data_IF_432883120167
#
_entry.id   IF_432883120167
#
_cell.length_a   1.000
_cell.length_b   1.000
_cell.length_c   1.000
_cell.angle_alpha   90.00
_cell.angle_beta   90.00
_cell.angle_gamma   90.00
#
_symmetry.space_group_name_H-M   'P 1'
#
loop_
_entity.id
_entity.type
_entity.pdbx_description
1 polymer ?
#
# COMPACT_ATOMS: atom_id res chain seq x y z
N UNK A 1 -46.90 5.07 -1.95
CA UNK A 1 -46.42 5.68 -0.73
C UNK A 1 -45.67 4.12 -0.67
N UNK A 2 -46.50 2.81 -0.74
CA UNK A 2 -45.50 1.80 0.06
C UNK A 2 -44.55 1.08 -0.99
N UNK A 3 -44.87 1.06 -2.07
CA UNK A 3 -44.17 0.77 -3.63
C UNK A 3 -42.32 2.22 -3.43
N UNK A 4 -42.81 2.62 -3.73
CA UNK A 4 -42.12 3.90 -3.22
C UNK A 4 -40.79 3.80 -2.18
N UNK A 5 -41.69 3.30 -0.74
CA UNK A 5 -40.96 3.42 0.72
C UNK A 5 -40.23 1.83 -0.08
N UNK A 6 -40.24 1.41 -0.27
CA UNK A 6 -39.85 -0.61 -0.77
C UNK A 6 -38.74 -0.02 -1.85
N UNK A 7 -38.94 0.86 -2.66
CA UNK A 7 -37.65 1.13 -3.44
C UNK A 7 -36.33 2.10 -2.98
N UNK A 8 -37.04 2.89 -2.05
CA UNK A 8 -35.92 3.64 -1.04
C UNK A 8 -35.14 2.54 -0.05
N UNK A 9 -35.73 1.61 -0.01
CA UNK A 9 -35.19 0.27 1.15
C UNK A 9 -34.02 0.08 0.13
N UNK A 10 -34.62 -0.32 -0.94
CA UNK A 10 -33.45 -1.38 -1.76
C UNK A 10 -32.59 -0.66 -2.24
N UNK A 11 -32.56 0.84 -2.59
CA UNK A 11 -31.61 1.35 -2.92
C UNK A 11 -30.54 1.81 -1.71
N UNK A 12 -30.86 2.45 -0.56
CA UNK A 12 -30.27 2.19 1.02
C UNK A 12 -29.78 0.83 1.49
N UNK A 13 -30.02 -0.72 0.66
CA UNK A 13 -29.46 -1.60 1.34
C UNK A 13 -27.97 -2.14 0.09
N UNK A 14 -28.31 -0.93 -0.93
CA UNK A 14 -27.07 -1.53 -2.06
C UNK A 14 -26.07 -0.89 -1.62
N UNK A 15 -26.00 0.64 -1.11
CA UNK A 15 -25.00 1.27 -0.64
C UNK A 15 -24.23 1.06 1.03
N UNK A 16 -25.13 0.06 1.36
CA UNK A 16 -24.55 -0.57 2.93
C UNK A 16 -23.57 -1.89 2.80
N UNK A 17 -23.73 -2.46 1.22
CA UNK A 17 -22.45 -3.46 1.26
C UNK A 17 -21.01 -2.91 0.35
N UNK A 18 -20.91 -2.02 0.32
CA UNK A 18 -19.59 -1.41 -0.33
C UNK A 18 -18.22 -1.47 0.97
N UNK A 19 -17.33 -2.73 -0.20
CA UNK A 19 -16.06 -2.88 0.69
C UNK A 19 -15.14 -1.46 -0.17
N UNK A 20 -14.84 -0.51 0.87
CA UNK A 20 -13.70 0.09 0.46
C UNK A 20 -12.04 -0.43 0.74
N UNK A 21 -11.81 -0.54 -0.39
CA UNK A 21 -10.45 -0.36 0.01
C UNK A 21 -9.63 1.11 0.26
N UNK A 22 -8.55 0.87 1.06
CA UNK A 22 -8.06 2.46 1.18
C UNK A 22 -6.90 2.60 -0.30
N UNK A 23 -6.40 4.14 -0.07
CA UNK A 23 -5.77 4.86 -0.98
C UNK A 23 -4.26 4.92 -0.71
N UNK A 24 -3.33 4.40 -0.89
CA UNK A 24 -2.20 4.64 -1.12
C UNK A 24 -1.35 5.21 -2.05
N UNK A 25 0.25 5.80 -1.37
CA UNK A 25 1.07 6.16 -2.70
C UNK A 25 1.32 4.93 -2.97
N UNK A 26 2.04 5.04 -4.31
CA UNK A 26 2.72 3.86 -4.44
C UNK A 26 3.55 4.39 -5.56
N UNK A 27 5.25 4.37 -5.38
CA UNK A 27 6.46 4.74 -6.03
C UNK A 27 7.47 4.05 -5.67
N UNK A 28 8.83 4.20 -6.06
CA UNK A 28 9.77 3.98 -6.36
C UNK A 28 11.07 5.09 -6.26
N UNK A 29 11.49 5.17 -5.31
CA UNK A 29 13.00 6.23 -5.86
C UNK A 29 14.45 5.63 -5.15
N UNK A 30 15.01 5.06 -6.43
CA UNK A 30 16.40 5.09 -6.32
C UNK A 30 17.54 5.96 -6.34
N UNK A 31 18.38 6.27 -5.38
CA UNK A 31 18.96 7.83 -5.68
C UNK A 31 18.25 8.80 -5.62
N UNK A 32 17.31 9.12 -5.21
CA UNK A 32 16.44 10.08 -5.08
C UNK A 32 16.03 10.82 -6.55
N UNK A 33 16.26 9.58 -7.07
CA UNK A 33 15.57 9.84 -8.49
C UNK A 33 14.09 10.26 -9.07
N UNK A 34 13.75 10.40 -7.64
CA UNK A 34 11.93 10.74 -7.93
C UNK A 34 11.47 10.91 -6.24
N UNK A 35 11.85 12.22 -6.43
CA UNK A 35 11.38 13.16 -5.42
C UNK A 35 10.02 13.53 -4.94
N UNK A 36 8.85 12.95 -5.82
CA UNK A 36 7.74 13.03 -5.15
C UNK A 36 7.46 11.66 -4.50
N UNK A 37 7.86 10.87 -4.05
CA UNK A 37 8.35 9.00 -3.51
C UNK A 37 9.00 9.55 -1.86
N UNK A 38 10.07 10.48 -2.26
CA UNK A 38 10.99 10.73 -1.11
C UNK A 38 10.13 11.50 0.23
N UNK A 39 9.00 11.78 0.17
CA UNK A 39 7.71 12.59 0.85
C UNK A 39 8.84 13.90 1.47
N UNK A 40 8.26 15.05 0.69
CA UNK A 40 8.76 16.21 0.95
C UNK A 40 7.09 16.92 1.66
N UNK A 41 7.15 17.44 3.21
CA UNK A 41 6.42 17.75 3.40
C UNK A 41 5.54 19.16 3.13
N UNK A 42 5.95 19.30 1.50
CA UNK A 42 5.14 19.79 0.86
C UNK A 42 4.54 19.26 -0.50
N UNK A 43 3.30 18.80 -0.45
CA UNK A 43 2.67 18.24 -1.37
C UNK A 43 2.15 18.96 -2.94
N UNK A 44 3.59 19.64 -3.22
CA UNK A 44 3.52 20.42 -4.29
C UNK A 44 3.49 19.00 -5.66
N UNK A 45 3.96 18.02 -5.66
CA UNK A 45 4.03 16.53 -6.48
C UNK A 45 2.55 16.28 -7.04
N UNK A 46 2.50 15.75 -8.25
CA UNK A 46 1.40 15.04 -9.08
C UNK A 46 0.61 13.78 -8.61
N UNK A 47 -1.01 13.79 -8.77
CA UNK A 47 -1.42 12.85 -7.87
C UNK A 47 -1.18 11.77 -8.55
N UNK A 48 -0.08 11.78 -9.89
CA UNK A 48 0.47 10.12 -10.35
C UNK A 48 0.75 9.19 -9.53
N UNK A 49 1.48 9.35 -8.29
CA UNK A 49 1.64 8.83 -7.61
C UNK A 49 0.53 8.01 -6.69
N UNK A 50 -0.61 8.49 -6.40
CA UNK A 50 -1.43 8.35 -5.67
C UNK A 50 -2.55 6.97 -6.56
N UNK A 51 -2.84 5.58 -5.82
CA UNK A 51 -3.48 4.50 -6.03
C UNK A 51 -4.55 4.30 -5.41
N UNK A 52 -5.61 4.97 -6.17
CA UNK A 52 -7.59 4.29 -5.76
C UNK A 52 -8.04 3.77 -6.37
N UNK A 53 -8.63 2.37 -6.48
CA UNK A 53 -8.88 1.90 -5.07
C UNK A 53 -7.36 0.89 -5.33
N UNK A 54 -6.49 0.93 -3.81
CA UNK A 54 -5.26 0.35 -3.61
C UNK A 54 -5.57 -1.16 -3.48
N UNK A 55 -5.33 -1.75 -4.65
CA UNK A 55 -5.43 -3.34 -4.66
C UNK A 55 -4.17 -4.19 -4.50
N UNK A 56 -3.80 -5.28 -3.92
CA UNK A 56 -2.46 -5.95 -3.98
C UNK A 56 -2.83 -7.25 -3.68
N UNK A 57 -1.88 -8.58 -4.39
CA UNK A 57 -1.81 -9.24 -4.12
C UNK A 57 -1.81 -10.70 -2.81
N UNK A 58 -2.15 -11.18 -2.06
CA UNK A 58 -2.02 -12.00 -1.30
C UNK A 58 -0.97 -13.23 -1.25
N UNK A 59 0.02 -13.71 -0.60
CA UNK A 59 0.22 -15.20 -0.63
C UNK A 59 -0.30 -16.01 -0.63
N UNK A 60 -0.02 -17.14 -1.41
CA UNK A 60 -0.94 -18.16 -1.16
C UNK A 60 -2.44 -18.58 -1.67
N UNK A 61 -2.79 -17.11 -2.56
CA UNK A 61 -4.58 -16.85 -2.97
C UNK A 61 -4.06 -16.00 -5.02
N UNK A 62 -4.55 -16.59 -5.39
CA UNK A 62 -4.82 -16.02 -6.96
C UNK A 62 -5.72 -14.92 -6.96
N UNK A 63 -5.14 -13.83 -7.23
CA UNK A 63 -6.20 -12.51 -7.14
C UNK A 63 -5.65 -11.36 -6.55
N UNK A 64 -6.16 -10.10 -6.77
CA UNK A 64 -5.90 -8.82 -6.29
C UNK A 64 -7.01 -8.71 -5.09
N UNK A 65 -6.34 -8.11 -4.21
CA UNK A 65 -7.38 -7.82 -3.12
C UNK A 65 -7.29 -6.29 -2.40
N UNK A 66 -8.19 -6.25 -1.22
CA UNK A 66 -8.26 -4.38 -1.63
C UNK A 66 -7.52 -3.92 0.19
N UNK A 67 -6.44 -3.52 -0.17
CA UNK A 67 -5.79 -3.23 0.68
C UNK A 67 -6.12 -3.05 1.89
N UNK A 68 -5.35 -2.77 3.43
CA UNK A 68 -5.71 -2.57 4.68
C UNK A 68 -4.69 -1.72 5.26
N UNK A 69 -3.45 -1.81 4.78
CA UNK A 69 -2.72 -0.50 5.50
C UNK A 69 -1.42 0.06 3.83
N UNK A 70 -0.94 1.09 4.22
CA UNK A 70 -0.28 1.66 3.31
C UNK A 70 1.44 1.33 4.18
N UNK A 71 1.93 0.95 3.18
CA UNK A 71 3.64 0.51 3.42
C UNK A 71 4.56 1.82 2.89
N UNK A 72 5.24 2.20 3.68
CA UNK A 72 6.70 3.13 3.19
C UNK A 72 7.76 2.35 3.65
N UNK A 73 8.98 2.18 3.05
CA UNK A 73 10.24 1.39 3.05
C UNK A 73 11.35 2.65 2.83
N UNK A 74 12.13 2.97 3.76
CA UNK A 74 13.78 3.71 3.60
C UNK A 74 14.64 2.78 4.03
N UNK A 75 15.85 2.38 2.62
CA UNK A 75 16.57 1.58 2.89
C UNK A 75 17.74 2.09 2.33
N UNK A 76 19.05 2.28 3.13
CA UNK A 76 20.50 2.06 2.18
C UNK A 76 20.95 0.37 1.87
N UNK A 77 21.93 0.40 0.67
CA UNK A 77 22.57 -0.17 0.39
C UNK A 77 23.56 -0.06 0.93
N UNK A 78 24.01 -1.13 2.02
CA UNK A 78 25.42 -1.19 2.57
C UNK A 78 26.50 -1.35 2.12
N UNK A 79 26.28 -1.60 0.72
CA UNK A 79 28.10 -1.96 0.08
C UNK A 79 28.01 -1.19 -0.74
N UNK A 80 26.89 -0.03 -1.73
CA UNK A 80 26.88 1.05 -2.84
C UNK A 80 26.35 2.38 -1.66
N UNK A 81 25.99 2.42 -0.80
CA UNK A 81 25.31 3.73 -0.19
C UNK A 81 24.10 4.55 -0.63
N UNK A 82 23.41 3.33 -2.34
CA UNK A 82 22.52 3.99 -2.68
C UNK A 82 21.24 3.87 -1.39
N UNK A 83 20.56 4.97 -1.52
CA UNK A 83 19.09 4.97 -0.93
C UNK A 83 17.72 4.48 -1.44
N UNK A 84 17.11 3.78 -1.29
CA UNK A 84 16.13 3.68 -2.12
C UNK A 84 14.35 3.99 -1.17
N UNK A 85 13.63 4.24 -2.27
CA UNK A 85 12.12 4.36 -1.01
C UNK A 85 11.31 3.82 -1.88
N UNK A 86 10.11 3.12 -1.29
CA UNK A 86 9.61 2.08 -2.08
C UNK A 86 8.56 2.48 -1.26
N UNK A 87 6.98 2.43 -1.71
CA UNK A 87 5.56 3.12 -1.33
C UNK A 87 4.78 2.50 -1.90
N UNK A 88 3.89 1.35 -1.36
CA UNK A 88 2.59 0.65 -1.74
C UNK A 88 1.64 -0.01 -1.15
N UNK A 89 0.74 -0.62 -1.35
CA UNK A 89 -0.57 -1.20 -0.58
C UNK A 89 -0.35 -2.22 -0.32
N UNK A 90 -0.20 -3.10 0.87
CA UNK A 90 -0.48 -3.72 1.72
C UNK A 90 -1.29 -4.30 1.90
N UNK A 91 -1.47 -5.62 2.63
CA UNK A 91 -2.43 -6.63 3.33
C UNK A 91 -2.14 -7.20 4.02
N UNK A 92 -2.47 -6.79 5.30
CA UNK A 92 -2.16 -7.39 6.92
C UNK A 92 -2.75 -8.74 6.71
N UNK A 93 -1.81 -9.66 7.08
CA UNK A 93 -2.35 -10.94 6.87
C UNK A 93 -2.68 -11.45 8.39
N UNK A 94 -2.99 -10.66 9.10
CA UNK A 94 -3.52 -11.12 10.39
C UNK A 94 -3.15 -11.99 11.76
N UNK A 95 -1.44 -12.76 11.07
CA UNK A 95 -1.13 -13.51 11.71
C UNK A 95 -0.87 -13.19 13.09
N UNK A 96 -0.40 -13.76 14.35
CA UNK A 96 0.01 -13.30 15.33
C UNK A 96 1.72 -13.67 15.45
N UNK A 97 2.37 -13.33 14.38
CA UNK A 97 3.63 -13.29 14.00
C UNK A 97 3.97 -11.86 13.86
N UNK A 98 3.96 -10.92 14.84
CA UNK A 98 4.24 -9.66 14.69
C UNK A 98 5.39 -9.99 14.09
N UNK A 99 5.79 -9.34 12.96
CA UNK A 99 7.21 -8.74 12.49
C UNK A 99 7.98 -10.01 11.50
N UNK A 100 8.15 -9.47 10.12
CA UNK A 100 8.84 -10.05 9.17
C UNK A 100 8.14 -10.95 8.18
N UNK A 101 7.10 -11.10 7.69
CA UNK A 101 6.58 -11.81 6.51
C UNK A 101 6.47 -10.28 5.15
N UNK A 102 5.84 -9.30 5.58
CA UNK A 102 5.68 -7.86 4.99
C UNK A 102 6.50 -7.54 3.46
N UNK A 103 7.44 -7.94 3.74
CA UNK A 103 8.49 -7.59 2.64
C UNK A 103 9.53 -9.08 2.90
N UNK A 104 9.30 -9.98 2.51
CA UNK A 104 9.95 -11.10 1.23
C UNK A 104 9.31 -10.88 -0.20
N UNK A 105 9.37 -10.06 -0.34
CA UNK A 105 9.68 -9.41 -1.62
C UNK A 105 11.09 -9.95 -2.52
N UNK A 106 11.03 -11.07 -2.35
CA UNK A 106 12.31 -12.45 -3.06
C UNK A 106 12.14 -11.78 -4.48
N UNK A 107 12.68 -10.38 -5.16
CA UNK A 107 13.55 -9.86 -6.39
C UNK A 107 14.44 -10.52 -6.18
N UNK A 108 14.88 -11.27 -7.08
CA UNK A 108 16.28 -11.94 -7.37
C UNK A 108 17.66 -12.13 -6.87
N UNK A 109 17.71 -12.55 -5.78
CA UNK A 109 19.13 -12.85 -5.87
C UNK A 109 19.96 -12.13 -5.20
N UNK A 110 20.66 -12.31 -3.75
CA UNK A 110 21.90 -11.89 -3.17
C UNK A 110 21.72 -11.09 -1.66
N UNK A 111 22.18 -11.66 -0.49
CA UNK A 111 22.38 -11.11 0.25
C UNK A 111 22.93 -9.64 0.72
N UNK A 112 22.52 -8.52 0.45
CA UNK A 112 22.81 -7.20 0.89
C UNK A 112 21.98 -7.04 1.58
N UNK A 113 22.70 -6.81 3.10
CA UNK A 113 22.17 -6.16 4.28
C UNK A 113 21.38 -4.22 3.99
N UNK A 114 20.29 -4.89 4.12
CA UNK A 114 19.36 -3.48 3.85
C UNK A 114 18.75 -2.97 5.35
N UNK A 115 19.26 -1.94 5.47
CA UNK A 115 18.56 -1.56 7.01
C UNK A 115 17.59 -0.56 6.78
N UNK A 116 16.21 -1.48 6.80
CA UNK A 116 14.65 -1.24 6.19
C UNK A 116 14.19 -0.29 7.63
N UNK A 117 14.32 1.10 7.47
CA UNK A 117 13.12 1.74 8.44
C UNK A 117 11.45 1.26 7.75
N UNK A 118 10.74 0.94 8.59
CA UNK A 118 9.21 0.61 8.30
C UNK A 118 8.12 1.20 9.02
N UNK A 119 7.80 1.83 8.40
CA UNK A 119 6.59 2.73 8.38
C UNK A 119 4.99 2.06 8.29
N UNK A 120 4.37 1.85 9.27
CA UNK A 120 2.50 1.31 8.31
C UNK A 120 2.14 2.27 8.78
N UNK A 121 1.93 3.21 7.87
CA UNK A 121 0.49 4.31 7.66
C UNK A 121 -0.53 3.43 8.14
N UNK A 122 -1.33 3.14 8.93
CA UNK A 122 -2.79 3.09 9.09
C UNK A 122 -3.87 4.36 8.81
N UNK A 123 -4.79 4.61 8.31
CA UNK A 123 -5.23 5.14 8.09
C UNK A 123 -6.51 5.67 9.48
#
# INVERSE_FOLDING_TARGET
MRTLLGLLIFLLFNDLLTVFAIDCFKCMSINRDYPACEDPFHNNYTLDVFQSPCMTGRKGRDGLFPATSCVKINGVFDETGETIVVRGCALDSGTLTTDTELVRMSHYGGSSTMISLYSILRH
#
